data_IF_386009370688
#
_entry.id   IF_386009370688
#
_cell.length_a   1.000
_cell.length_b   1.000
_cell.length_c   1.000
_cell.angle_alpha   90.00
_cell.angle_beta   90.00
_cell.angle_gamma   90.00
#
_symmetry.space_group_name_H-M   'P 1'
#
loop_
_entity.id
_entity.type
_entity.pdbx_description
1 polymer ?
#
# COMPACT_ATOMS: atom_id res chain seq x y z
N UNK A 1 11.55 21.26 -6.59
CA UNK A 1 11.34 20.18 -5.64
C UNK A 1 10.07 20.02 -4.71
N UNK A 2 9.08 19.30 -4.50
CA UNK A 2 7.62 19.19 -4.41
C UNK A 2 8.04 18.94 -2.46
N UNK A 3 7.16 19.79 -1.55
CA UNK A 3 7.42 19.45 0.16
C UNK A 3 6.16 18.78 0.00
N UNK A 4 5.94 17.96 1.24
CA UNK A 4 4.43 17.81 1.90
C UNK A 4 4.50 17.99 2.72
N UNK A 5 3.64 18.72 3.42
CA UNK A 5 2.82 19.35 4.67
C UNK A 5 1.31 18.72 5.14
N UNK A 6 1.73 17.75 6.26
CA UNK A 6 0.25 17.27 6.97
C UNK A 6 -0.51 18.22 7.55
N UNK A 7 -1.57 18.39 7.43
CA UNK A 7 -2.08 19.87 8.84
C UNK A 7 -3.09 18.85 9.53
N UNK A 8 -2.65 18.68 10.92
CA UNK A 8 -2.80 18.37 11.74
C UNK A 8 -4.47 18.22 12.21
N UNK A 9 -5.15 19.77 11.88
CA UNK A 9 -6.24 19.95 11.94
C UNK A 9 -7.27 18.61 11.61
N UNK A 10 -7.38 19.01 9.73
CA UNK A 10 -8.29 18.17 8.47
C UNK A 10 -7.50 17.06 8.30
N UNK A 11 -6.49 16.41 8.10
CA UNK A 11 -5.66 15.32 8.09
C UNK A 11 -5.20 15.64 6.64
N UNK A 12 -5.54 16.88 5.90
CA UNK A 12 -5.08 16.65 4.56
C UNK A 12 -3.46 17.10 4.55
N UNK A 13 -2.91 16.59 3.28
CA UNK A 13 -1.62 16.62 2.78
C UNK A 13 -1.79 17.83 1.38
N UNK A 14 -1.25 18.99 1.76
CA UNK A 14 -0.63 20.17 1.44
C UNK A 14 0.80 20.05 0.71
N UNK A 15 0.68 19.93 -0.68
CA UNK A 15 1.61 19.76 -1.68
C UNK A 15 2.44 21.20 -1.91
N UNK A 16 3.46 21.54 -1.72
CA UNK A 16 3.84 23.30 -2.09
C UNK A 16 5.16 22.70 -3.06
N UNK A 17 5.29 23.78 -4.16
CA UNK A 17 6.54 24.02 -4.81
C UNK A 17 7.29 24.73 -3.62
N UNK A 18 8.58 24.04 -3.65
CA UNK A 18 9.29 25.02 -3.05
C UNK A 18 10.73 25.25 -3.90
N UNK A 19 12.01 25.98 -3.35
CA UNK A 19 13.08 26.13 -4.09
C UNK A 19 14.57 25.92 -2.69
N UNK A 20 15.15 25.06 -3.13
CA UNK A 20 16.09 24.71 -2.12
C UNK A 20 17.09 26.14 -2.04
N UNK A 21 17.65 27.12 -1.28
CA UNK A 21 19.01 27.46 -1.14
C UNK A 21 19.72 27.41 -0.96
N UNK A 22 20.09 26.47 0.31
CA UNK A 22 21.22 25.77 0.31
C UNK A 22 21.32 24.73 1.99
N UNK A 23 22.35 23.95 1.81
CA UNK A 23 21.82 23.09 2.93
C UNK A 23 22.90 23.70 4.19
N UNK A 24 22.02 23.46 5.26
CA UNK A 24 22.86 23.99 6.66
C UNK A 24 22.86 23.08 7.42
N UNK A 25 24.14 22.35 7.81
CA UNK A 25 24.41 21.43 8.33
C UNK A 25 23.78 19.66 8.06
N UNK A 26 23.07 19.72 8.96
CA UNK A 26 21.73 18.34 7.97
C UNK A 26 20.23 19.06 8.04
N UNK A 27 20.41 20.12 7.79
CA UNK A 27 19.04 20.99 7.42
C UNK A 27 19.09 21.65 5.77
N UNK A 28 17.74 21.85 5.47
CA UNK A 28 17.96 22.67 4.49
C UNK A 28 17.11 23.96 4.14
N UNK A 29 17.61 25.20 3.90
CA UNK A 29 16.80 26.47 3.85
C UNK A 29 15.79 26.10 2.10
N UNK A 30 14.43 26.64 2.46
CA UNK A 30 13.61 26.17 1.37
C UNK A 30 12.64 27.73 1.67
N UNK A 31 12.36 28.08 0.70
CA UNK A 31 11.13 29.00 0.47
C UNK A 31 10.32 28.25 -0.06
N UNK A 32 9.03 28.50 0.28
CA UNK A 32 7.67 27.84 -0.35
C UNK A 32 6.93 29.04 -1.36
N UNK A 33 6.72 28.84 -2.93
CA UNK A 33 6.10 29.34 -3.63
C UNK A 33 4.44 29.53 -3.68
N UNK A 34 3.81 28.42 -4.06
CA UNK A 34 2.95 27.92 -4.41
C UNK A 34 2.38 26.84 -3.91
N UNK A 35 0.95 26.54 -4.31
CA UNK A 35 0.48 25.10 -4.28
C UNK A 35 1.01 24.89 -5.41
N UNK A 36 0.95 23.21 -5.26
CA UNK A 36 1.76 22.37 -6.12
C UNK A 36 0.67 22.25 -7.44
N UNK A 37 0.23 22.30 -8.29
CA UNK A 37 -0.67 22.27 -9.50
C UNK A 37 -1.72 20.92 -9.70
N UNK A 38 -0.49 19.74 -9.19
CA UNK A 38 -1.55 18.66 -8.87
C UNK A 38 -1.09 18.49 -7.06
N UNK A 39 -2.43 18.47 -6.94
CA UNK A 39 -2.27 18.05 -5.30
C UNK A 39 -2.88 16.75 -5.44
N UNK A 40 -2.31 15.52 -5.35
CA UNK A 40 -2.55 14.31 -5.26
C UNK A 40 -4.01 14.11 -4.08
N UNK A 41 -5.06 13.52 -4.27
CA UNK A 41 -5.95 13.76 -3.07
C UNK A 41 -5.81 12.80 -1.83
N UNK A 42 -5.99 13.01 -0.78
CA UNK A 42 -5.21 12.32 0.42
C UNK A 42 -5.34 10.49 0.41
N UNK A 43 -6.48 10.58 -0.63
CA UNK A 43 -6.94 8.62 -1.27
C UNK A 43 -5.46 7.80 -1.74
N UNK A 44 -5.36 9.07 -2.54
CA UNK A 44 -3.76 8.31 -3.41
C UNK A 44 -2.70 8.27 -2.76
N UNK A 45 -2.55 8.53 -1.43
CA UNK A 45 -1.42 8.87 -0.41
C UNK A 45 -1.35 7.42 0.42
N UNK A 46 -2.78 7.07 0.77
CA UNK A 46 -3.49 6.05 1.97
C UNK A 46 -3.69 5.07 0.53
N UNK A 47 -2.90 4.33 0.90
CA UNK A 47 -2.69 2.60 0.27
C UNK A 47 -3.99 2.04 1.36
N UNK A 48 -4.95 1.13 1.41
CA UNK A 48 -5.71 0.38 2.28
C UNK A 48 -5.25 -1.33 2.09
N UNK A 49 -4.57 -2.03 3.00
CA UNK A 49 -3.62 -2.87 3.07
C UNK A 49 -3.98 -3.75 3.74
N UNK A 50 -4.07 -5.53 2.85
CA UNK A 50 -5.06 -6.43 3.61
C UNK A 50 -3.46 -7.37 3.98
N UNK A 51 -3.22 -7.87 5.07
CA UNK A 51 -2.46 -8.64 5.38
C UNK A 51 -2.61 -10.18 5.01
N UNK A 52 -2.40 -10.83 4.50
CA UNK A 52 -3.10 -12.42 3.67
C UNK A 52 -1.99 -13.28 4.82
N UNK A 53 -2.49 -14.15 5.42
CA UNK A 53 -2.19 -14.89 6.51
C UNK A 53 -1.63 -16.52 5.94
N UNK A 54 -0.72 -17.43 6.42
CA UNK A 54 -0.98 -18.96 6.00
C UNK A 54 -0.67 -19.15 4.80
N UNK A 55 0.52 -18.01 3.79
CA UNK A 55 0.87 -18.41 2.61
C UNK A 55 1.45 -19.61 2.51
N UNK A 56 1.09 -20.92 1.70
CA UNK A 56 2.14 -21.53 1.11
C UNK A 56 3.53 -21.36 0.46
N UNK A 57 4.71 -21.94 0.65
CA UNK A 57 5.81 -21.58 0.03
C UNK A 57 5.54 -21.37 -2.01
N UNK A 58 4.41 -21.94 -2.40
CA UNK A 58 4.20 -21.94 -3.88
C UNK A 58 3.58 -20.77 -4.57
N UNK A 59 2.87 -20.09 -3.04
CA UNK A 59 2.11 -18.72 -3.26
C UNK A 59 2.60 -17.60 -3.19
N UNK A 60 3.22 -16.88 -4.28
CA UNK A 60 3.84 -16.02 -4.93
C UNK A 60 2.64 -14.83 -5.14
N UNK A 61 3.40 -13.66 -5.31
CA UNK A 61 2.64 -12.54 -5.96
C UNK A 61 1.84 -12.91 -7.22
N UNK A 62 2.43 -13.47 -8.10
CA UNK A 62 1.79 -13.98 -9.39
C UNK A 62 0.61 -14.88 -9.01
N UNK A 63 0.54 -15.73 -7.91
CA UNK A 63 -1.05 -16.70 -7.57
C UNK A 63 -1.93 -15.57 -7.07
N UNK A 64 -1.09 -14.20 -6.22
CA UNK A 64 -2.31 -13.70 -5.34
C UNK A 64 -2.76 -12.65 -6.57
N UNK A 65 -2.11 -12.27 -7.15
CA UNK A 65 -2.74 -11.14 -8.38
C UNK A 65 -3.41 -11.50 -9.14
N UNK A 66 -3.31 -12.69 -9.79
CA UNK A 66 -4.24 -13.78 -10.88
C UNK A 66 -5.15 -14.71 -10.81
N UNK A 67 -4.81 -14.98 -9.63
CA UNK A 67 -6.03 -16.48 -9.00
C UNK A 67 -6.68 -15.06 -7.92
N UNK A 68 -6.46 -15.23 -6.53
CA UNK A 68 -6.97 -14.27 -5.77
C UNK A 68 -7.41 -12.99 -5.98
N UNK A 69 -6.88 -12.42 -6.41
CA UNK A 69 -7.28 -10.57 -6.57
C UNK A 69 -7.69 -9.90 -8.46
N UNK A 70 -7.82 -10.85 -8.92
CA UNK A 70 -7.98 -10.55 -11.25
C UNK A 70 -9.40 -10.17 -10.74
N UNK A 71 -9.88 -10.20 -10.28
CA UNK A 71 -11.94 -9.86 -10.00
C UNK A 71 -11.79 -8.88 -9.48
N UNK A 72 -10.84 -8.13 -8.43
CA UNK A 72 -11.36 -7.03 -7.35
C UNK A 72 -10.38 -6.17 -8.42
N UNK A 73 -11.12 -4.85 -8.73
CA UNK A 73 -10.66 -3.56 -9.39
C UNK A 73 -10.31 -2.85 -8.14
N UNK A 74 -9.08 -1.91 -8.49
CA UNK A 74 -8.56 -1.22 -7.59
C UNK A 74 -7.37 -2.05 -6.43
N UNK A 75 -6.95 -2.83 -7.00
CA UNK A 75 -5.72 -3.73 -6.70
C UNK A 75 -4.78 -2.11 -7.01
N UNK A 76 -3.76 -2.24 -6.08
CA UNK A 76 -2.60 -1.24 -6.12
C UNK A 76 -1.22 -2.22 -6.34
N UNK A 77 -1.19 -2.91 -5.52
CA UNK A 77 0.12 -3.90 -5.47
C UNK A 77 0.16 -5.04 -4.73
N UNK A 78 0.67 -6.17 -4.60
CA UNK A 78 0.71 -7.37 -3.90
C UNK A 78 2.25 -7.75 -3.53
N UNK A 79 2.44 -7.94 -2.22
CA UNK A 79 3.96 -8.41 -1.56
C UNK A 79 3.70 -10.01 -1.08
N UNK A 80 4.83 -10.67 -1.04
CA UNK A 80 4.91 -11.40 -0.21
C UNK A 80 6.32 -11.10 0.31
N UNK A 81 6.07 -11.47 1.85
CA UNK A 81 7.09 -10.93 2.02
C UNK A 81 7.80 -12.49 2.71
N UNK A 82 9.74 -12.25 2.30
CA UNK A 82 10.35 -12.67 2.48
C UNK A 82 11.65 -12.76 3.01
N UNK A 83 12.60 -13.59 3.26
CA UNK A 83 13.79 -13.51 4.38
C UNK A 83 14.24 -13.10 3.58
N UNK A 84 15.18 -11.99 4.05
CA UNK A 84 16.34 -11.30 3.09
C UNK A 84 17.64 -11.98 2.46
N UNK A 85 17.85 -12.88 3.87
CA UNK A 85 18.76 -13.88 3.46
C UNK A 85 19.14 -14.95 2.67
N UNK A 86 17.59 -15.57 2.78
CA UNK A 86 17.42 -16.60 1.94
C UNK A 86 16.52 -16.42 0.65
N UNK A 87 15.27 -15.64 0.27
CA UNK A 87 14.29 -15.58 -0.19
C UNK A 87 13.02 -16.14 0.32
N UNK A 88 13.27 -17.11 1.11
CA UNK A 88 12.06 -17.90 1.19
C UNK A 88 10.78 -16.81 2.05
N UNK A 89 9.82 -17.07 1.77
CA UNK A 89 8.59 -16.38 2.11
C UNK A 89 8.20 -17.31 4.07
N UNK A 90 7.89 -16.50 4.65
CA UNK A 90 7.43 -15.88 6.01
C UNK A 90 5.95 -16.59 5.83
N UNK A 91 5.41 -17.17 4.70
CA UNK A 91 3.92 -17.37 5.03
C UNK A 91 2.98 -16.45 5.09
N UNK A 92 3.59 -15.04 4.99
CA UNK A 92 2.19 -13.92 4.78
C UNK A 92 2.82 -13.18 3.62
N UNK A 93 2.04 -12.26 3.09
CA UNK A 93 1.92 -10.76 2.57
C UNK A 93 0.98 -9.91 2.79
N UNK A 94 1.14 -8.81 1.28
CA UNK A 94 -0.26 -7.71 1.86
C UNK A 94 -0.47 -7.35 0.32
N UNK A 95 -1.56 -6.97 0.50
CA UNK A 95 -2.66 -6.96 -0.86
C UNK A 95 -2.89 -5.25 -0.49
N UNK A 96 -2.74 -4.64 -1.12
CA UNK A 96 -3.07 -3.22 -1.10
C UNK A 96 -4.13 -2.53 -2.28
N UNK A 97 -4.90 -1.75 -1.46
CA UNK A 97 -6.58 -1.53 -2.42
C UNK A 97 -6.25 0.17 -2.42
N UNK A 98 -6.32 1.19 -3.30
CA UNK A 98 -6.23 2.52 -3.55
C UNK A 98 -7.44 2.81 -3.52
N UNK A 99 -8.58 2.15 -2.38
CA UNK A 99 -9.46 2.38 -1.75
C UNK A 99 -10.09 1.63 -0.26
N UNK A 100 -10.30 2.01 0.98
CA UNK A 100 -10.65 0.91 2.09
C UNK A 100 -12.26 0.33 1.64
N UNK A 101 -12.99 0.86 0.97
CA UNK A 101 -14.05 -0.21 0.55
C UNK A 101 -13.61 -1.32 -0.30
N UNK A 102 -12.70 -1.10 -1.25
CA UNK A 102 -12.61 -2.25 -1.80
C UNK A 102 -11.65 -3.38 -0.84
N UNK A 103 -10.77 -2.72 -0.02
CA UNK A 103 -10.08 -3.88 0.36
C UNK A 103 -11.14 -4.54 1.78
N UNK A 104 -12.02 -3.47 2.48
CA UNK A 104 -13.13 -4.15 3.39
C UNK A 104 -13.63 -5.18 2.80
N UNK A 105 -14.18 -5.23 1.25
CA UNK A 105 -14.69 -6.18 0.50
C UNK A 105 -14.48 -7.20 0.34
N UNK A 106 -12.86 -6.88 0.27
CA UNK A 106 -11.76 -8.11 -0.24
C UNK A 106 -12.25 -9.24 1.24
N UNK A 107 -11.66 -8.52 2.34
CA UNK A 107 -12.00 -8.76 3.59
C UNK A 107 -13.16 -9.67 3.69
N UNK A 108 -14.43 -9.01 4.01
CA UNK A 108 -15.47 -9.92 4.10
C UNK A 108 -15.92 -10.66 3.17
N UNK A 109 -15.52 -10.67 1.75
CA UNK A 109 -16.23 -11.83 1.02
C UNK A 109 -15.18 -12.66 0.68
N UNK A 110 -13.74 -13.30 0.91
CA UNK A 110 -12.62 -13.58 1.42
C UNK A 110 -12.15 -14.87 2.61
N UNK A 111 -12.31 -13.54 3.84
CA UNK A 111 -11.44 -14.18 4.78
C UNK A 111 -12.62 -15.36 5.31
N UNK A 112 -11.93 -16.55 5.61
CA UNK A 112 -12.33 -17.82 6.03
C UNK A 112 -13.05 -18.28 5.43
N UNK A 113 -12.21 -18.27 3.52
CA UNK A 113 -13.04 -19.00 2.20
C UNK A 113 -11.47 -19.75 2.11
N UNK A 114 -11.84 -20.93 1.09
CA UNK A 114 -10.91 -21.54 0.67
C UNK A 114 -10.07 -20.80 -0.59
N UNK A 115 -8.80 -20.54 -0.73
CA UNK A 115 -8.08 -20.20 -1.83
C UNK A 115 -8.34 -20.97 -3.27
N UNK A 116 -8.29 -19.98 -4.01
CA UNK A 116 -8.12 -20.59 -5.60
C UNK A 116 -7.42 -21.65 -5.38
N UNK A 117 -7.23 -23.21 -6.19
CA UNK A 117 -6.54 -24.00 -6.64
C UNK A 117 -5.70 -24.36 -5.34
N UNK A 118 -6.03 -24.19 -4.25
CA UNK A 118 -5.32 -25.35 -2.76
C UNK A 118 -6.56 -25.39 -1.79
N UNK A 119 -5.83 -25.93 -1.09
CA UNK A 119 -6.49 -26.15 0.28
C UNK A 119 -6.53 -25.22 1.23
N UNK A 120 -5.82 -24.18 0.91
CA UNK A 120 -5.59 -23.55 2.07
C UNK A 120 -6.75 -22.34 2.23
N UNK A 121 -7.37 -21.84 3.28
CA UNK A 121 -8.46 -21.26 3.91
C UNK A 121 -7.64 -19.48 4.22
N UNK A 122 -8.16 -18.55 3.58
CA UNK A 122 -7.70 -16.90 3.89
C UNK A 122 -7.76 -16.85 5.01
N UNK A 123 -7.00 -16.32 5.71
CA UNK A 123 -6.40 -15.60 7.09
C UNK A 123 -6.38 -13.91 6.63
N UNK A 124 -7.17 -13.30 6.58
CA UNK A 124 -7.05 -12.18 6.54
C UNK A 124 -7.41 -10.95 7.59
N UNK A 125 -6.79 -10.33 7.78
CA UNK A 125 -6.25 -8.86 8.84
C UNK A 125 -6.15 -7.55 7.70
N UNK A 126 -6.74 -6.68 8.79
CA UNK A 126 -6.36 -4.86 8.25
C UNK A 126 -5.14 -4.32 9.20
#
# INVERSE_FOLDING_TARGET
MTLSVLEISSGNIFHYQAKIWEKINTSYKVDIFQLAPYVPRFSEYQNFSIKVNNLQDWMDENYLYYKCCSRYKRLVSVVVIRDEENGEPFGYGFINFNKKSAAMEFLERNNGKQMPNSNQIYSLEI
#
